data_IF_309977864176
#
_entry.id   IF_309977864176
#
_cell.length_a   1.000
_cell.length_b   1.000
_cell.length_c   1.000
_cell.angle_alpha   90.00
_cell.angle_beta   90.00
_cell.angle_gamma   90.00
#
_symmetry.space_group_name_H-M   'P 1'
#
loop_
_entity.id
_entity.type
_entity.pdbx_description
1 polymer ?
#
# COMPACT_ATOMS: atom_id res chain seq x y z
N UNK A 1 18.71 -44.19 42.89
CA UNK A 1 19.69 -43.36 42.72
C UNK A 1 19.83 -43.47 41.21
N UNK A 2 20.35 -42.13 40.94
CA UNK A 2 20.04 -41.87 39.09
C UNK A 2 21.20 -42.59 38.40
N UNK A 3 20.97 -43.15 37.13
CA UNK A 3 21.60 -43.19 35.93
C UNK A 3 20.40 -43.12 34.82
N UNK A 4 20.86 -42.05 34.10
CA UNK A 4 19.97 -41.53 32.67
C UNK A 4 21.21 -42.44 31.32
N UNK A 5 20.57 -43.05 30.53
CA UNK A 5 21.06 -43.53 29.52
C UNK A 5 20.29 -43.26 28.52
N UNK A 6 20.41 -42.43 27.90
CA UNK A 6 20.25 -42.13 26.22
C UNK A 6 20.36 -43.01 25.39
N UNK A 7 19.37 -43.20 24.10
CA UNK A 7 19.97 -43.90 22.79
C UNK A 7 18.40 -43.82 22.38
N UNK A 8 18.40 -42.52 21.18
CA UNK A 8 18.01 -42.63 19.49
C UNK A 8 16.99 -43.58 19.23
N UNK A 9 15.85 -42.99 18.61
CA UNK A 9 15.50 -42.73 17.43
C UNK A 9 14.07 -42.04 16.94
N UNK A 10 14.47 -41.03 15.67
CA UNK A 10 13.86 -41.06 14.89
C UNK A 10 12.00 -40.90 14.72
N UNK A 11 11.63 -39.13 14.40
CA UNK A 11 11.10 -39.37 12.77
C UNK A 11 9.43 -38.41 12.67
N UNK A 12 9.29 -37.37 12.27
CA UNK A 12 8.41 -37.08 11.51
C UNK A 12 7.02 -36.53 12.18
N UNK A 13 6.36 -35.30 12.19
CA UNK A 13 6.68 -34.01 10.93
C UNK A 13 6.57 -32.88 11.53
N UNK A 14 7.08 -32.26 11.08
CA UNK A 14 7.27 -31.04 10.45
C UNK A 14 5.97 -30.30 9.91
N UNK A 15 4.94 -29.78 10.81
CA UNK A 15 3.74 -29.06 9.92
C UNK A 15 4.46 -27.69 9.53
N UNK A 16 5.36 -27.64 8.09
CA UNK A 16 5.82 -26.39 7.72
C UNK A 16 4.00 -26.10 7.05
N UNK A 17 3.25 -25.20 7.44
CA UNK A 17 1.98 -24.73 6.79
C UNK A 17 2.92 -23.13 6.40
N UNK A 18 3.28 -23.99 5.17
CA UNK A 18 3.62 -23.31 3.42
C UNK A 18 1.69 -22.76 3.27
N UNK A 19 1.75 -21.48 3.81
CA UNK A 19 0.56 -20.54 3.22
C UNK A 19 1.09 -20.23 2.28
N UNK A 20 0.52 -21.21 0.68
CA UNK A 20 0.42 -20.92 -0.32
C UNK A 20 -0.80 -19.66 -0.45
N UNK A 21 -0.06 -18.52 -0.21
CA UNK A 21 -1.37 -17.25 -0.89
C UNK A 21 -1.61 -17.69 -2.19
N UNK A 22 -2.72 -18.67 -2.17
CA UNK A 22 -3.36 -18.35 -3.48
C UNK A 22 -3.55 -16.99 -4.19
N UNK A 23 -2.54 -17.18 -5.06
CA UNK A 23 -2.38 -15.36 -5.76
C UNK A 23 -3.56 -15.19 -6.27
N UNK A 24 -4.37 -14.36 -5.63
CA UNK A 24 -5.83 -14.09 -6.64
C UNK A 24 -5.14 -13.49 -7.81
N UNK A 25 -6.52 -13.85 -8.87
CA UNK A 25 -5.63 -13.15 -10.65
C UNK A 25 -5.65 -11.71 -10.29
N UNK A 26 -4.50 -11.44 -11.16
CA UNK A 26 -4.19 -9.83 -11.22
C UNK A 26 -4.83 -9.54 -11.88
N UNK A 27 -5.30 -7.89 -11.31
CA UNK A 27 -6.70 -7.07 -11.69
C UNK A 27 -6.03 -5.22 -11.54
N UNK A 28 -6.47 -4.70 -12.30
CA UNK A 28 -6.75 -3.10 -12.44
C UNK A 28 -7.52 -2.32 -11.38
N UNK A 29 -6.60 -1.69 -10.76
CA UNK A 29 -6.93 -0.69 -9.75
C UNK A 29 -6.66 0.43 -10.01
N UNK A 30 -7.45 1.66 -10.10
CA UNK A 30 -7.50 3.13 -10.33
C UNK A 30 -7.55 3.99 -9.32
N UNK A 31 -7.10 4.90 -9.24
CA UNK A 31 -7.22 5.97 -8.37
C UNK A 31 -5.61 7.07 -7.94
N UNK A 32 -6.02 7.67 -7.01
CA UNK A 32 -4.99 8.38 -6.85
C UNK A 32 -3.25 7.97 -5.77
N UNK A 33 -2.24 7.67 -6.29
CA UNK A 33 -1.25 7.06 -5.40
C UNK A 33 -1.10 8.26 -4.31
N UNK A 34 -1.54 8.31 -3.17
CA UNK A 34 -1.81 9.37 -2.48
C UNK A 34 -0.99 9.05 -0.88
N UNK A 35 -0.80 9.84 -0.21
CA UNK A 35 -0.11 9.45 1.41
C UNK A 35 -1.47 8.92 2.08
N UNK A 36 -1.04 8.26 2.94
CA UNK A 36 -1.82 7.40 4.14
C UNK A 36 -3.05 8.61 4.60
N UNK A 37 -2.29 9.93 5.75
CA UNK A 37 -3.06 10.52 5.69
C UNK A 37 -4.43 11.37 5.21
N UNK A 38 -3.50 11.97 3.68
CA UNK A 38 -4.63 12.44 3.13
C UNK A 38 -5.81 11.33 2.51
N UNK A 39 -5.50 10.56 2.25
CA UNK A 39 -6.52 9.45 1.84
C UNK A 39 -7.14 8.84 3.10
N UNK A 40 -6.60 8.62 4.53
CA UNK A 40 -7.64 7.97 5.06
C UNK A 40 -8.03 8.82 6.03
N UNK A 41 -8.72 10.14 5.83
CA UNK A 41 -8.65 11.58 6.20
C UNK A 41 -8.78 11.71 7.85
N UNK A 42 -7.32 11.72 7.52
CA UNK A 42 -6.27 12.39 9.08
C UNK A 42 -6.57 13.51 8.83
N UNK A 43 -5.50 14.11 7.63
CA UNK A 43 -5.35 15.49 7.15
C UNK A 43 -6.29 16.42 6.12
N UNK A 44 -7.42 15.53 5.15
CA UNK A 44 -8.34 16.00 4.58
C UNK A 44 -9.80 15.61 4.76
N UNK A 45 -10.89 16.47 4.83
CA UNK A 45 -12.21 15.66 4.91
C UNK A 45 -12.41 14.99 4.04
N UNK A 46 -12.13 15.27 2.51
CA UNK A 46 -12.30 15.16 1.55
C UNK A 46 -11.26 13.71 0.48
N UNK A 47 -10.68 13.25 2.01
CA UNK A 47 -10.16 11.92 0.96
C UNK A 47 -8.76 12.60 -0.06
N UNK A 48 -8.51 14.09 0.23
CA UNK A 48 -7.79 14.11 -0.98
C UNK A 48 -6.51 15.34 -0.68
N UNK A 49 -6.30 15.50 -1.78
CA UNK A 49 -5.05 17.10 -1.40
C UNK A 49 -5.61 18.33 -1.39
N UNK A 50 -6.88 18.76 -1.62
CA UNK A 50 -7.62 20.03 -1.77
C UNK A 50 -7.44 20.98 -1.05
N UNK A 51 -7.23 20.36 0.67
CA UNK A 51 -8.03 21.08 1.65
C UNK A 51 -6.48 21.85 2.27
N UNK A 52 -5.01 20.80 1.78
CA UNK A 52 -4.01 20.92 2.22
C UNK A 52 -2.92 21.82 1.12
N UNK A 53 -3.33 21.80 0.08
CA UNK A 53 -2.86 22.41 -1.36
C UNK A 53 -3.43 23.86 -1.05
N UNK A 54 -4.20 24.35 -0.63
CA UNK A 54 -5.23 25.25 -0.28
C UNK A 54 -4.93 26.24 0.73
N UNK A 55 -4.31 25.57 1.92
CA UNK A 55 -4.10 25.82 3.14
C UNK A 55 -2.39 26.31 3.50
N UNK A 56 -1.90 25.07 1.89
CA UNK A 56 0.20 25.29 1.70
C UNK A 56 0.79 24.95 2.70
N UNK A 57 0.38 24.34 3.79
CA UNK A 57 1.01 23.88 5.29
C UNK A 57 1.80 22.90 5.19
N UNK A 58 1.55 21.94 4.09
CA UNK A 58 2.37 20.95 3.85
C UNK A 58 2.97 20.28 2.32
N UNK A 59 2.87 21.44 1.68
CA UNK A 59 3.75 21.38 0.31
C UNK A 59 2.63 22.22 -0.95
N UNK A 60 3.21 22.75 -2.18
CA UNK A 60 2.53 23.05 -3.13
C UNK A 60 1.81 22.42 -4.13
N UNK A 61 1.77 21.00 -4.34
CA UNK A 61 1.16 20.00 -5.19
C UNK A 61 0.87 18.87 -4.16
N UNK A 62 0.03 18.07 -4.89
CA UNK A 62 -0.12 16.37 -4.34
C UNK A 62 1.40 15.92 -4.27
N UNK A 63 1.76 15.52 -4.92
CA UNK A 63 3.24 15.15 -5.15
C UNK A 63 3.95 15.83 -3.84
N UNK A 64 4.56 16.86 -3.86
CA UNK A 64 5.27 17.29 -2.70
C UNK A 64 4.52 17.23 -1.22
N UNK A 65 3.12 17.05 -1.14
CA UNK A 65 2.68 16.87 -0.14
C UNK A 65 2.67 15.56 0.35
N UNK A 66 2.11 14.62 -0.28
CA UNK A 66 2.52 13.02 -0.37
C UNK A 66 4.04 12.56 0.20
N UNK A 67 5.04 13.31 -0.75
CA UNK A 67 6.42 13.39 -0.17
C UNK A 67 6.64 13.22 1.59
N UNK A 68 6.16 15.15 1.46
CA UNK A 68 6.42 15.64 2.51
C UNK A 68 5.53 14.63 3.80
N UNK A 69 3.92 14.19 3.68
CA UNK A 69 4.12 13.01 4.44
C UNK A 69 4.95 11.56 4.83
N UNK A 70 5.41 11.31 4.00
CA UNK A 70 5.83 10.09 4.00
C UNK A 70 7.63 10.24 4.89
N UNK A 71 7.80 11.57 4.24
CA UNK A 71 9.39 11.32 4.79
C UNK A 71 10.08 12.30 6.15
N UNK A 72 8.43 13.18 6.64
CA UNK A 72 8.42 13.91 7.55
C UNK A 72 7.15 13.57 8.72
N UNK A 73 6.19 13.11 8.74
CA UNK A 73 4.83 12.73 9.05
C UNK A 73 4.84 10.88 9.12
N UNK A 74 5.99 10.57 8.61
CA UNK A 74 5.52 8.36 9.28
C UNK A 74 4.58 7.70 8.49
N UNK A 75 3.79 8.49 7.32
CA UNK A 75 2.93 8.15 6.39
C UNK A 75 3.72 7.20 5.07
N UNK A 76 2.60 6.13 4.91
CA UNK A 76 2.86 5.47 3.96
C UNK A 76 1.93 5.49 2.38
N UNK A 77 2.52 5.00 0.92
CA UNK A 77 2.10 5.04 -0.13
C UNK A 77 1.20 4.65 -0.35
N UNK A 78 -0.24 4.86 -0.59
CA UNK A 78 -1.62 4.21 -0.92
C UNK A 78 -1.96 4.32 -2.22
N UNK A 79 -3.01 3.52 -2.50
CA UNK A 79 -3.89 3.65 -3.71
C UNK A 79 -5.21 4.31 -3.07
N UNK A 80 -5.56 5.40 -3.35
CA UNK A 80 -6.77 6.13 -3.08
C UNK A 80 -7.87 6.09 -4.06
N UNK A 81 -8.96 5.07 -4.07
CA UNK A 81 -9.94 4.50 -4.71
C UNK A 81 -11.34 5.26 -4.21
N UNK A 82 -11.45 6.56 -4.39
CA UNK A 82 -12.31 7.04 -3.62
C UNK A 82 -12.79 6.76 -2.27
N UNK A 83 -13.96 6.08 -1.70
CA UNK A 83 -13.77 5.86 -0.69
C UNK A 83 -12.93 4.48 0.03
N UNK A 84 -12.52 3.72 -0.78
CA UNK A 84 -11.47 2.47 -0.69
C UNK A 84 -9.92 2.82 -1.22
N UNK A 85 -9.41 2.19 0.49
CA UNK A 85 -7.73 2.96 0.48
C UNK A 85 -7.39 1.65 0.37
N UNK A 86 -6.26 1.47 -0.65
CA UNK A 86 -5.87 -0.27 -0.30
C UNK A 86 -3.91 0.59 -0.06
N UNK A 87 -3.44 -0.37 0.40
CA UNK A 87 -1.87 -0.54 0.78
C UNK A 87 -1.20 -0.95 -0.56
N UNK A 88 0.01 -0.87 -0.47
CA UNK A 88 0.76 -0.98 -1.99
C UNK A 88 2.12 -1.71 -0.96
N UNK A 89 2.22 -2.74 -1.13
CA UNK A 89 3.19 -3.16 -0.76
C UNK A 89 5.09 -2.60 -1.07
N UNK A 90 4.84 -2.24 -2.44
CA UNK A 90 6.02 -1.74 -2.96
C UNK A 90 6.16 -0.42 -2.98
N UNK A 91 6.30 0.35 -2.40
CA UNK A 91 6.87 1.61 -1.50
C UNK A 91 7.48 2.73 -2.63
N UNK A 92 8.74 1.93 -2.98
CA UNK A 92 9.58 2.36 -4.09
C UNK A 92 9.14 2.85 -5.18
N UNK A 93 8.49 1.45 -5.89
CA UNK A 93 7.73 1.69 -7.31
C UNK A 93 6.35 2.88 -7.10
N UNK A 94 6.12 3.20 -5.95
CA UNK A 94 4.87 3.59 -6.04
C UNK A 94 5.18 5.06 -5.86
N UNK A 95 6.39 5.82 -5.41
CA UNK A 95 7.10 6.84 -4.85
C UNK A 95 6.88 7.67 -6.37
N UNK A 96 7.69 7.14 -7.17
CA UNK A 96 7.88 7.92 -8.91
C UNK A 96 5.92 8.74 -9.01
N UNK A 97 4.71 7.91 -8.90
CA UNK A 97 3.48 8.31 -8.70
C UNK A 97 2.80 8.78 -7.89
N UNK A 98 3.84 9.48 -6.94
CA UNK A 98 3.28 10.12 -5.79
C UNK A 98 2.37 11.41 -6.17
N UNK A 99 0.99 11.32 -5.92
CA UNK A 99 0.15 12.46 -6.09
C UNK A 99 -0.21 12.29 -7.39
N UNK A 100 -0.52 11.18 -8.10
CA UNK A 100 -0.80 11.21 -9.48
C UNK A 100 -1.95 10.24 -9.51
N UNK A 101 -2.99 10.72 -10.51
CA UNK A 101 -3.74 9.88 -11.03
C UNK A 101 -3.12 8.23 -11.23
N UNK A 102 -3.15 6.96 -11.26
CA UNK A 102 -2.83 6.14 -11.70
C UNK A 102 -3.82 4.45 -11.74
N UNK A 103 -3.03 3.88 -12.92
CA UNK A 103 -3.83 2.27 -12.81
C UNK A 103 -2.39 1.70 -12.21
N UNK A 104 -2.99 0.41 -11.31
CA UNK A 104 -1.96 -0.21 -10.80
C UNK A 104 -2.36 -1.79 -10.99
N UNK A 105 -1.86 -2.26 -11.24
CA UNK A 105 -1.77 -3.85 -11.89
C UNK A 105 -1.19 -4.67 -10.64
N UNK A 106 -1.80 -5.68 -10.40
CA UNK A 106 -1.49 -6.09 -8.98
C UNK A 106 -2.73 -7.08 -8.51
N UNK A 107 -2.45 -7.85 -7.51
CA UNK A 107 -3.17 -8.92 -7.14
C UNK A 107 -3.50 -8.33 -5.64
N UNK A 108 -4.73 -8.61 -5.20
CA UNK A 108 -4.79 -7.94 -3.93
C UNK A 108 -5.13 -9.30 -2.53
N UNK A 109 -4.21 -8.65 -1.93
CA UNK A 109 -5.04 -9.42 -0.37
C UNK A 109 -5.73 -9.15 0.26
N UNK A 110 -6.86 -9.71 0.54
CA UNK A 110 -8.29 -9.29 1.05
C UNK A 110 -8.35 -9.03 2.25
N UNK A 111 -6.82 -9.55 3.09
CA UNK A 111 -7.56 -9.82 4.69
C UNK A 111 -6.33 -8.66 4.90
N UNK A 112 -5.43 -7.73 4.08
CA UNK A 112 -4.62 -6.86 4.72
C UNK A 112 -4.82 -5.70 3.67
N UNK A 113 -6.09 -5.40 2.84
CA UNK A 113 -6.58 -5.08 1.77
C UNK A 113 -5.11 -4.49 0.98
N UNK A 114 -4.20 -4.86 0.97
CA UNK A 114 -2.69 -4.37 0.30
C UNK A 114 -2.75 -5.14 -1.16
N UNK A 115 -2.40 -4.48 -2.25
CA UNK A 115 -2.16 -4.94 -3.59
C UNK A 115 -0.40 -5.01 -3.93
N UNK A 116 -0.13 -6.47 -4.33
CA UNK A 116 0.78 -6.82 -4.85
C UNK A 116 1.19 -6.45 -6.03
N UNK A 117 2.09 -5.06 -6.00
CA UNK A 117 2.11 -4.28 -7.31
C UNK A 117 2.80 -5.26 -8.17
N UNK A 118 2.51 -5.09 -9.49
CA UNK A 118 3.22 -5.71 -10.70
C UNK A 118 3.30 -4.61 -11.55
N UNK A 119 2.62 -3.60 -11.76
CA UNK A 119 3.02 -2.28 -12.57
C UNK A 119 2.82 -1.32 -12.13
N UNK A 120 2.66 0.06 -12.27
CA UNK A 120 1.69 1.46 -12.30
C UNK A 120 2.72 1.85 -13.58
N UNK A 121 0.87 2.93 -14.18
CA UNK A 121 1.08 3.46 -15.16
C UNK A 121 0.39 4.82 -14.77
N UNK A 122 0.65 6.13 -15.17
CA UNK A 122 -0.24 7.00 -15.21
C UNK A 122 -1.14 7.08 -15.99
N UNK A 123 -2.83 7.15 -14.97
CA UNK A 123 -3.92 7.37 -15.72
C UNK A 123 -3.95 9.14 -16.16
N UNK A 124 -3.21 8.84 -17.46
CA UNK A 124 -3.92 10.08 -18.26
C UNK A 124 -4.91 10.33 -18.82
N UNK A 125 -6.44 9.46 -18.40
CA UNK A 125 -7.61 10.25 -18.46
C UNK A 125 -7.84 11.70 -18.15
N UNK A 126 -8.63 12.85 -18.54
CA UNK A 126 -8.70 14.00 -19.60
C UNK A 126 -9.37 14.38 -17.97
N UNK A 127 -9.16 15.32 -17.16
CA UNK A 127 -10.34 15.82 -16.22
C UNK A 127 -11.38 15.52 -16.69
N UNK A 128 -12.08 14.57 -16.03
CA UNK A 128 -13.86 14.82 -16.37
C UNK A 128 -14.33 16.48 -16.24
N UNK A 129 -14.56 17.01 -17.19
CA UNK A 129 -15.01 18.25 -16.76
C UNK A 129 -17.00 18.26 -16.22
#
# INVERSE_FOLDING_TARGET
MNRIAILCAAGILAWANAAYAQAGASKTFRGEISDSQCALNVHSLTRSHEEMLKSKSMGGTSRSCSQYCIEHLGGELVLSSGATVFRLDNQSAAREYAGQKAKVVGTLDPKTKTVHIVSIVPDTQPPHR
#
